data_IF_887038593987
#
_entry.id   IF_887038593987
#
_cell.length_a   1.000
_cell.length_b   1.000
_cell.length_c   1.000
_cell.angle_alpha   90.00
_cell.angle_beta   90.00
_cell.angle_gamma   90.00
#
_symmetry.space_group_name_H-M   'P 1'
#
loop_
_entity.id
_entity.type
_entity.pdbx_description
1 polymer ?
#
# COMPACT_ATOMS: atom_id res chain seq x y z
N UNK A 1 20.87 6.89 16.37
CA UNK A 1 20.59 5.92 17.08
C UNK A 1 19.11 5.76 16.96
N UNK A 2 18.96 4.05 16.29
CA UNK A 2 17.93 3.98 15.93
C UNK A 2 16.56 3.90 16.64
N UNK A 3 15.54 4.95 16.21
CA UNK A 3 14.45 4.85 17.51
C UNK A 3 13.74 3.97 17.50
N UNK A 4 13.33 3.05 18.18
CA UNK A 4 12.53 1.82 18.47
C UNK A 4 10.67 2.57 18.43
N UNK A 5 10.09 3.49 18.14
CA UNK A 5 9.37 3.99 18.29
C UNK A 5 9.20 4.05 16.93
N UNK A 6 9.75 5.08 16.23
CA UNK A 6 10.09 5.72 14.65
C UNK A 6 9.17 4.06 13.65
N UNK A 7 10.39 2.86 14.15
CA UNK A 7 10.22 2.19 13.57
C UNK A 7 9.02 0.95 13.69
N UNK A 8 8.12 1.47 15.30
CA UNK A 8 7.10 0.98 15.45
C UNK A 8 5.76 1.20 14.44
N UNK A 9 5.89 2.59 14.86
CA UNK A 9 5.30 3.72 13.48
C UNK A 9 4.95 3.36 12.10
N UNK A 10 6.12 2.98 11.61
CA UNK A 10 6.17 3.03 10.03
C UNK A 10 5.57 1.75 10.07
N UNK A 11 6.08 0.43 10.84
CA UNK A 11 5.00 -0.94 10.76
C UNK A 11 4.35 -0.87 10.62
N UNK A 12 3.58 -0.25 11.70
CA UNK A 12 2.11 -0.07 11.99
C UNK A 12 1.34 0.77 10.38
N UNK A 13 1.81 2.59 9.87
CA UNK A 13 1.46 2.20 8.84
C UNK A 13 1.34 1.46 7.30
N UNK A 14 2.78 0.55 6.91
CA UNK A 14 2.65 -0.27 6.12
C UNK A 14 2.01 -1.41 6.32
N UNK A 15 1.48 -1.90 7.61
CA UNK A 15 0.65 -3.07 7.72
C UNK A 15 -0.52 -2.45 7.49
N UNK A 16 -1.42 -1.30 7.62
CA UNK A 16 -2.27 -0.57 7.14
C UNK A 16 -2.77 -0.27 5.99
N UNK A 17 -2.09 -0.05 5.59
CA UNK A 17 -1.83 0.21 3.97
C UNK A 17 -1.68 -1.22 3.21
N UNK A 18 -0.98 -2.65 3.70
CA UNK A 18 -1.10 -3.97 3.15
C UNK A 18 -2.93 -4.26 3.73
N UNK A 19 -3.33 -4.15 4.48
CA UNK A 19 -4.78 -4.54 4.92
C UNK A 19 -5.51 -3.41 4.59
N UNK A 20 -5.46 -2.49 4.10
CA UNK A 20 -6.48 -1.89 2.72
C UNK A 20 -6.45 -2.40 1.25
N UNK A 21 -5.09 -2.80 1.04
CA UNK A 21 -5.07 -3.25 -0.21
C UNK A 21 -5.54 -5.23 -0.43
N UNK A 22 -5.55 -5.59 0.53
CA UNK A 22 -6.20 -7.04 0.66
C UNK A 22 -7.80 -6.84 0.63
N UNK A 23 -8.16 -6.27 1.67
CA UNK A 23 -9.73 -5.54 1.56
C UNK A 23 -10.36 -5.28 0.77
N UNK A 24 -9.48 -4.61 -0.55
CA UNK A 24 -10.35 -3.97 -1.88
C UNK A 24 -9.94 -4.95 -3.32
N UNK A 25 -8.91 -6.05 -2.64
CA UNK A 25 -8.69 -7.58 -3.48
C UNK A 25 -9.45 -8.04 -3.41
N UNK A 26 -10.00 -8.64 -2.23
CA UNK A 26 -11.53 -9.21 -1.52
C UNK A 26 -12.51 -8.39 -2.26
N UNK A 27 -12.87 -7.64 -2.04
CA UNK A 27 -13.86 -6.70 -2.64
C UNK A 27 -14.03 -6.23 -3.84
N UNK A 28 -13.25 -6.67 -4.66
CA UNK A 28 -13.51 -6.52 -6.10
C UNK A 28 -13.59 -7.80 -6.44
N UNK A 29 -13.11 -9.18 -5.91
CA UNK A 29 -13.10 -10.04 -6.62
C UNK A 29 -14.75 -10.73 -6.20
N UNK A 30 -15.07 -10.32 -5.08
CA UNK A 30 -16.62 -10.88 -4.17
C UNK A 30 -17.96 -9.69 -5.29
N UNK A 31 -17.60 -8.98 -6.36
CA UNK A 31 -18.56 -8.45 -6.99
C UNK A 31 -18.69 -6.82 -6.80
N UNK A 32 -17.49 -6.11 -5.58
CA UNK A 32 -17.93 -5.51 -5.27
C UNK A 32 -19.35 -4.89 -3.89
N UNK A 33 -19.73 -6.38 -3.17
CA UNK A 33 -20.73 -5.71 -1.83
C UNK A 33 -20.28 -4.76 -1.67
N UNK A 34 -21.77 -3.84 -1.01
CA UNK A 34 -21.22 -2.62 -0.44
C UNK A 34 -20.37 -1.81 0.78
N UNK A 35 -19.89 -3.05 1.60
CA UNK A 35 -18.94 -2.85 2.64
C UNK A 35 -17.66 -2.76 2.23
N UNK A 36 -17.38 -2.64 1.25
CA UNK A 36 -15.86 -1.83 0.75
C UNK A 36 -15.68 -0.95 -0.44
N UNK A 37 -16.57 -0.34 -0.20
CA UNK A 37 -16.97 0.98 -1.07
C UNK A 37 -16.47 2.04 -0.53
N UNK A 38 -15.98 2.24 1.01
CA UNK A 38 -15.01 2.69 1.84
C UNK A 38 -13.62 2.79 1.10
N UNK A 39 -13.01 1.43 1.85
CA UNK A 39 -11.58 0.86 1.39
C UNK A 39 -11.07 1.17 0.18
N UNK A 40 -12.40 1.02 -0.93
CA UNK A 40 -12.38 1.39 -2.62
C UNK A 40 -11.67 2.83 -2.34
N UNK A 41 -12.10 3.71 -1.79
CA UNK A 41 -12.52 5.58 -1.96
C UNK A 41 -10.95 5.62 -1.28
N UNK A 42 -10.44 4.72 -0.20
CA UNK A 42 -9.72 5.34 0.46
C UNK A 42 -8.49 4.66 0.07
N UNK A 43 -8.02 3.44 -0.76
CA UNK A 43 -7.52 3.30 -1.41
C UNK A 43 -7.15 4.54 -2.89
N UNK A 44 -8.02 4.27 -3.20
CA UNK A 44 -8.24 5.40 -4.50
C UNK A 44 -7.18 6.77 -4.69
N UNK A 45 -7.90 7.36 -3.02
CA UNK A 45 -7.51 8.48 -3.14
C UNK A 45 -5.73 8.47 -2.80
N UNK A 46 -4.93 7.14 -1.88
CA UNK A 46 -3.66 6.52 -1.73
C UNK A 46 -3.44 6.97 -3.15
N UNK A 47 -3.57 5.84 -4.05
CA UNK A 47 -3.18 5.97 -5.49
C UNK A 47 -3.12 6.80 -6.21
N UNK A 48 -3.87 7.86 -6.44
CA UNK A 48 -3.79 9.42 -6.90
C UNK A 48 -2.65 10.00 -6.18
N UNK A 49 -2.96 10.09 -5.05
CA UNK A 49 -2.23 11.18 -3.91
C UNK A 49 -0.71 10.83 -4.21
N UNK A 50 0.11 9.28 -4.74
CA UNK A 50 0.70 8.86 -4.87
C UNK A 50 2.01 9.34 -6.12
N UNK A 51 0.64 9.55 -7.04
CA UNK A 51 1.69 10.00 -8.44
C UNK A 51 1.17 11.32 -8.06
N UNK A 52 0.18 11.93 -7.92
CA UNK A 52 0.03 13.62 -8.07
C UNK A 52 1.10 14.24 -7.26
N UNK A 53 0.55 13.83 -5.88
CA UNK A 53 1.45 14.47 -4.96
C UNK A 53 2.00 13.57 -3.38
N UNK A 54 2.80 12.71 -4.09
CA UNK A 54 3.21 11.80 -2.51
C UNK A 54 3.82 12.23 -1.61
N UNK A 55 4.05 13.96 -1.39
CA UNK A 55 4.26 14.32 0.06
C UNK A 55 3.33 15.01 0.82
N UNK A 56 1.97 15.09 0.34
CA UNK A 56 0.84 15.70 0.91
C UNK A 56 0.35 14.81 1.40
N UNK A 57 0.30 13.44 1.60
CA UNK A 57 -0.20 12.16 2.45
C UNK A 57 1.26 11.77 3.02
N UNK A 58 0.74 11.31 4.24
CA UNK A 58 2.02 10.37 5.14
C UNK A 58 2.11 8.87 4.62
N UNK A 59 1.05 8.27 4.27
CA UNK A 59 0.70 7.31 3.27
C UNK A 59 1.54 7.52 2.22
N UNK A 60 0.76 8.28 1.38
CA UNK A 60 1.04 8.16 -0.28
C UNK A 60 2.75 8.49 -0.16
N UNK A 61 3.45 9.17 1.27
CA UNK A 61 5.24 9.43 1.31
C UNK A 61 5.51 8.33 1.09
N UNK A 62 5.35 7.31 2.43
CA UNK A 62 5.91 5.94 2.50
C UNK A 62 6.10 5.20 1.18
N UNK A 63 4.47 4.70 1.15
CA UNK A 63 4.46 4.06 -0.07
C UNK A 63 5.37 4.23 -1.46
N UNK A 64 5.55 5.84 -1.73
CA UNK A 64 6.50 6.05 -2.92
C UNK A 64 7.74 5.84 -2.02
N UNK A 65 8.12 5.36 -0.84
CA UNK A 65 9.71 5.54 -0.47
C UNK A 65 10.00 4.47 -1.12
N UNK A 66 8.67 3.31 -0.01
CA UNK A 66 8.79 2.13 -0.20
C UNK A 66 8.72 1.07 -1.92
N UNK A 67 8.34 2.09 -2.45
CA UNK A 67 8.29 1.51 -4.23
C UNK A 67 9.74 2.06 -5.23
N UNK A 68 10.17 2.88 -4.57
CA UNK A 68 11.39 4.15 -4.60
C UNK A 68 12.49 2.75 -4.38
N UNK A 69 12.45 2.24 -3.01
CA UNK A 69 13.61 1.43 -2.79
C UNK A 69 13.38 0.05 -2.85
N UNK A 70 12.53 -0.78 -3.82
CA UNK A 70 12.32 -1.99 -3.60
C UNK A 70 12.22 -2.25 -4.98
N UNK A 71 12.33 -1.19 -6.01
CA UNK A 71 12.39 -1.05 -7.61
C UNK A 71 10.54 -1.66 -7.82
N UNK A 72 9.84 -1.78 -6.88
CA UNK A 72 8.70 -1.58 -7.36
C UNK A 72 7.97 -1.35 -8.42
N UNK A 73 6.74 -1.04 -8.61
CA UNK A 73 6.53 -1.11 -10.53
C UNK A 73 6.20 0.85 -11.00
N UNK A 74 7.57 1.23 -11.02
CA UNK A 74 7.78 2.91 -11.36
C UNK A 74 7.04 3.10 -12.34
N UNK A 75 6.37 2.73 -13.01
CA UNK A 75 5.72 3.01 -14.45
C UNK A 75 4.35 2.23 -14.43
N UNK A 76 3.51 1.80 -13.27
CA UNK A 76 2.33 1.39 -12.66
C UNK A 76 1.01 3.39 -13.23
N UNK A 77 0.40 3.27 -14.26
CA UNK A 77 -0.67 4.60 -14.16
C UNK A 77 -1.38 4.12 -12.63
N UNK A 78 -1.18 4.68 -11.43
CA UNK A 78 -1.80 4.66 -10.07
C UNK A 78 -3.18 5.14 -10.23
N UNK A 79 -3.48 6.65 -11.19
CA UNK A 79 -4.67 6.76 -11.51
C UNK A 79 -5.69 6.15 -12.43
N UNK A 80 -4.96 5.07 -13.42
CA UNK A 80 -5.91 4.47 -14.11
C UNK A 80 -6.59 3.36 -13.32
N UNK A 81 -5.78 2.53 -12.19
CA UNK A 81 -5.84 1.60 -11.14
C UNK A 81 -6.49 2.51 -10.42
N UNK A 82 -6.69 3.68 -9.61
CA UNK A 82 -7.14 4.10 -8.89
C UNK A 82 -9.07 4.57 -9.43
N UNK A 83 -8.91 5.04 -10.98
CA UNK A 83 -10.04 5.46 -11.32
C UNK A 83 -10.95 3.91 -11.55
N UNK A 84 -10.18 2.67 -11.91
CA UNK A 84 -10.72 1.34 -11.92
C UNK A 84 -11.36 0.47 -10.67
N UNK A 85 -10.63 1.06 -9.65
CA UNK A 85 -11.23 0.47 -8.30
C UNK A 85 -12.37 1.55 -7.82
N UNK A 86 -12.31 2.78 -7.92
CA UNK A 86 -13.35 3.30 -8.11
C UNK A 86 -14.91 2.80 -8.49
N UNK A 87 -14.61 2.60 -9.59
CA UNK A 87 -16.00 2.03 -10.60
C UNK A 87 -16.03 0.51 -9.91
N UNK A 88 -15.46 -0.07 -9.45
CA UNK A 88 -15.03 -1.63 -8.56
C UNK A 88 -15.06 -2.71 -9.88
N UNK A 89 -13.80 -2.33 -10.71
CA UNK A 89 -13.64 -3.14 -11.91
C UNK A 89 -12.68 -4.01 -11.52
N UNK A 90 -12.80 -5.27 -11.33
CA UNK A 90 -11.43 -6.18 -10.85
C UNK A 90 -10.69 -6.81 -12.40
N UNK A 91 -10.25 -6.09 -13.04
CA UNK A 91 -9.74 -6.79 -13.99
C UNK A 91 -8.27 -6.93 -13.67
N UNK A 92 -7.99 -8.56 -14.54
CA UNK A 92 -6.65 -9.17 -14.12
C UNK A 92 -5.52 -7.94 -14.08
N UNK A 93 -5.71 -7.01 -14.58
CA UNK A 93 -4.12 -6.04 -14.66
C UNK A 93 -4.32 -5.36 -13.26
N UNK A 94 -5.69 -4.76 -12.73
CA UNK A 94 -5.81 -3.97 -11.38
C UNK A 94 -5.29 -4.92 -10.66
N UNK A 95 -6.09 -5.82 -10.57
CA UNK A 95 -5.53 -6.75 -8.85
C UNK A 95 -4.34 -7.57 -9.46
N UNK A 96 -3.50 -7.82 -10.54
CA UNK A 96 -2.15 -8.07 -10.01
C UNK A 96 -0.95 -6.99 -9.55
N UNK A 97 -2.10 -5.54 -9.95
CA UNK A 97 -0.95 -4.45 -9.84
C UNK A 97 -1.14 -4.09 -7.94
N UNK A 98 -2.55 -4.23 -7.33
CA UNK A 98 -2.36 -4.42 -6.15
C UNK A 98 -1.82 -5.61 -5.51
N UNK A 99 -1.80 -7.06 -5.68
CA UNK A 99 -0.85 -7.92 -5.61
C UNK A 99 0.58 -7.49 -5.43
N UNK A 100 1.05 -7.37 -6.67
CA UNK A 100 2.06 -6.68 -6.58
C UNK A 100 2.55 -5.68 -5.65
N UNK A 101 1.78 -4.62 -4.91
CA UNK A 101 2.05 -3.77 -4.21
C UNK A 101 1.69 -3.97 -3.24
N UNK A 102 0.78 -4.99 -2.31
CA UNK A 102 0.80 -6.22 -1.42
C UNK A 102 2.48 -6.67 -0.96
N UNK A 103 3.09 -7.11 -2.34
CA UNK A 103 3.72 -8.31 -2.01
C UNK A 103 4.95 -6.93 -1.72
N UNK A 104 5.44 -5.74 -2.12
CA UNK A 104 6.51 -5.18 -2.11
C UNK A 104 6.09 -4.36 -0.73
N UNK A 105 5.48 -4.09 -0.08
CA UNK A 105 4.99 -4.04 1.42
C UNK A 105 4.93 -4.83 2.35
N UNK A 106 4.89 -6.33 2.06
CA UNK A 106 5.31 -7.11 2.80
C UNK A 106 6.80 -7.79 3.38
N UNK A 107 7.38 -7.67 1.96
CA UNK A 107 8.59 -7.65 2.18
C UNK A 107 9.18 -6.31 2.74
N UNK A 108 9.15 -5.24 2.64
CA UNK A 108 9.57 -3.57 3.80
C UNK A 108 9.22 -4.02 5.15
N UNK A 109 7.83 -4.32 5.46
CA UNK A 109 7.63 -4.88 6.85
C UNK A 109 8.52 -5.87 7.38
N UNK A 110 8.88 -7.04 6.62
CA UNK A 110 9.67 -8.37 6.89
C UNK A 110 11.35 -7.53 7.20
N UNK A 111 11.40 -6.79 6.74
CA UNK A 111 12.77 -5.71 7.23
C UNK A 111 13.14 -5.03 7.82
N UNK A 112 12.10 -4.05 8.34
CA UNK A 112 11.38 -3.15 9.19
C UNK A 112 11.56 -4.47 10.63
N UNK A 113 10.68 -5.68 10.60
CA UNK A 113 10.97 -6.20 11.64
C UNK A 113 11.91 -7.03 12.03
N UNK A 114 12.81 -7.52 10.95
CA UNK A 114 14.33 -7.57 11.11
C UNK A 114 14.94 -6.40 11.83
N UNK A 115 14.90 -5.27 11.88
CA UNK A 115 15.89 -4.91 12.02
C UNK A 115 14.81 -4.26 13.92
N UNK A 116 14.17 -4.02 13.95
CA UNK A 116 13.12 -3.93 15.05
C UNK A 116 14.18 -4.88 16.18
N UNK A 117 14.14 -6.38 15.84
CA UNK A 117 14.59 -7.38 16.46
C UNK A 117 16.16 -7.53 16.61
N UNK A 118 16.63 -6.56 15.55
CA UNK A 118 18.29 -6.32 15.55
C UNK A 118 18.24 -5.48 16.42
N UNK A 119 17.78 -4.39 16.49
CA UNK A 119 18.01 -3.37 17.69
C UNK A 119 17.73 -3.62 18.78
N UNK A 120 17.04 -4.11 19.10
CA UNK A 120 16.71 -4.61 20.83
C UNK A 120 17.91 -5.94 21.29
N UNK A 121 18.56 -6.23 20.58
CA UNK A 121 19.55 -7.10 20.68
C UNK A 121 21.09 -6.52 21.70
N UNK A 122 21.09 -5.54 21.68
CA UNK A 122 22.14 -4.87 22.06
C UNK A 122 22.00 -4.01 23.51
#
# INVERSE_FOLDING_TARGET
>A
MSDPGLYATLYGHLHDCAELIDDVIVDLETAGCTRGAQQRKMLSFLLRALETAPSSDIGAALLWNVLRANNGPRHADWTEIADAIDRGDATGYVISRLEELAQVLEVERAEINARMRGSNAR
#
